data_IF_291582230078
#
_entry.id   IF_291582230078
#
_cell.length_a   1.000
_cell.length_b   1.000
_cell.length_c   1.000
_cell.angle_alpha   90.00
_cell.angle_beta   90.00
_cell.angle_gamma   90.00
#
_symmetry.space_group_name_H-M   'P 1'
#
loop_
_entity.id
_entity.type
_entity.pdbx_description
1 polymer ?
#
# COMPACT_ATOMS: atom_id res chain seq x y z
N UNK A 1 24.79 -0.11 5.56
CA UNK A 1 24.29 0.76 4.51
C UNK A 1 23.16 0.10 4.05
N UNK A 2 22.42 0.85 3.52
CA UNK A 2 20.91 0.59 2.68
C UNK A 2 20.95 0.34 1.20
N UNK A 3 22.28 0.40 0.78
CA UNK A 3 22.36 0.66 -0.42
C UNK A 3 23.57 -0.55 -0.89
N UNK A 4 23.00 -1.32 -1.88
CA UNK A 4 23.26 -2.47 -2.95
C UNK A 4 24.34 -1.29 -3.81
N UNK A 5 25.34 -1.35 -2.60
CA UNK A 5 26.62 -0.44 -3.47
C UNK A 5 27.71 -1.19 -3.47
N UNK A 6 27.54 -2.30 -3.34
CA UNK A 6 28.74 -3.33 -3.40
C UNK A 6 29.39 -3.81 -4.22
N UNK A 7 30.37 -3.19 -5.20
CA UNK A 7 31.21 -3.44 -6.66
C UNK A 7 31.72 -3.94 -6.18
N UNK A 8 32.22 -4.31 -5.00
CA UNK A 8 32.68 -5.51 -4.06
C UNK A 8 32.17 -5.98 -2.47
N UNK A 9 31.77 -6.83 -2.49
CA UNK A 9 30.82 -7.38 -1.24
C UNK A 9 30.18 -8.72 -1.95
N UNK A 10 30.07 -9.53 -1.32
CA UNK A 10 29.29 -10.62 -1.05
C UNK A 10 27.56 -10.01 -1.13
N UNK A 11 26.75 -10.39 -2.05
CA UNK A 11 25.19 -10.49 -1.66
C UNK A 11 24.45 -11.45 -0.16
N UNK A 12 24.84 -10.19 1.07
CA UNK A 12 24.09 -10.91 1.79
C UNK A 12 22.88 -10.97 2.05
N UNK A 13 22.42 -12.21 1.83
CA UNK A 13 21.03 -12.90 1.92
C UNK A 13 19.98 -12.34 3.22
N UNK A 14 19.70 -10.96 3.27
CA UNK A 14 18.58 -10.77 4.50
C UNK A 14 17.69 -12.24 5.04
N UNK A 15 18.34 -12.10 6.44
CA UNK A 15 16.76 -12.93 7.12
C UNK A 15 15.66 -12.07 7.07
N UNK A 16 13.91 -12.92 6.74
CA UNK A 16 13.14 -12.07 6.59
C UNK A 16 12.80 -10.76 7.86
N UNK A 17 13.22 -11.14 8.98
CA UNK A 17 13.06 -10.08 10.12
C UNK A 17 14.13 -8.65 9.97
N UNK A 18 15.43 -8.44 9.23
CA UNK A 18 16.07 -8.32 8.76
C UNK A 18 16.06 -7.44 7.47
N UNK A 19 15.51 -7.78 6.51
CA UNK A 19 14.36 -7.59 5.27
C UNK A 19 13.51 -6.41 5.86
N UNK A 20 11.79 -6.96 6.68
CA UNK A 20 11.15 -6.35 6.71
C UNK A 20 11.62 -4.56 8.13
N UNK A 21 12.40 -4.71 8.60
CA UNK A 21 12.92 -3.50 9.34
C UNK A 21 13.67 -2.37 8.21
N UNK A 22 14.37 -3.04 7.28
CA UNK A 22 15.21 -2.62 5.71
C UNK A 22 14.09 -1.44 5.72
N UNK A 23 12.39 -2.58 5.41
CA UNK A 23 11.25 -1.51 4.38
C UNK A 23 10.81 -0.74 5.37
N UNK A 24 10.50 -1.06 6.86
CA UNK A 24 10.03 0.02 7.70
C UNK A 24 10.89 1.01 7.95
N UNK A 25 12.20 1.31 7.61
CA UNK A 25 12.77 2.32 7.99
C UNK A 25 13.38 3.12 6.76
N UNK A 26 12.49 2.53 5.46
CA UNK A 26 12.90 3.16 4.05
C UNK A 26 11.31 3.97 3.69
N UNK A 27 12.19 5.53 3.08
CA UNK A 27 11.56 6.21 2.63
C UNK A 27 10.50 5.58 1.13
N UNK A 28 11.03 5.00 0.39
CA UNK A 28 10.64 4.57 -0.76
C UNK A 28 10.88 3.44 -1.04
N UNK A 29 10.36 2.49 -1.63
CA UNK A 29 10.57 1.07 -1.84
C UNK A 29 10.13 0.89 -3.18
N UNK A 30 10.90 -0.08 -3.88
CA UNK A 30 10.77 -0.12 -5.19
C UNK A 30 9.82 -1.09 -5.38
N UNK A 31 8.80 -0.98 -6.31
CA UNK A 31 7.71 -1.99 -7.17
C UNK A 31 7.60 -1.97 -8.31
N UNK A 32 9.38 -2.65 -8.73
CA UNK A 32 9.19 -2.21 -9.84
C UNK A 32 8.52 -3.85 -11.07
N UNK A 33 8.21 -3.53 -12.33
CA UNK A 33 7.21 -4.25 -13.13
C UNK A 33 8.19 -6.12 -13.04
N UNK A 34 7.53 -7.32 -12.35
CA UNK A 34 7.44 -8.16 -12.48
C UNK A 34 6.94 -9.36 -13.13
N UNK A 35 6.32 -10.31 -13.70
CA UNK A 35 5.43 -10.59 -14.26
C UNK A 35 3.79 -10.34 -14.46
N UNK A 36 3.86 -9.07 -14.55
CA UNK A 36 2.85 -8.16 -14.27
C UNK A 36 2.58 -7.34 -12.96
N UNK A 37 1.61 -7.26 -12.16
CA UNK A 37 1.67 -6.69 -11.00
C UNK A 37 3.21 -7.64 -9.93
N UNK A 38 3.42 -6.43 -9.02
CA UNK A 38 4.47 -6.50 -8.30
C UNK A 38 3.85 -6.99 -6.84
N UNK A 39 3.94 -8.35 -5.81
CA UNK A 39 3.58 -8.30 -4.81
C UNK A 39 4.44 -7.32 -4.12
N UNK A 40 5.56 -7.16 -4.43
CA UNK A 40 6.05 -5.65 -3.85
C UNK A 40 5.66 -4.31 -3.56
N UNK A 41 4.92 -4.14 -4.49
CA UNK A 41 4.24 -2.57 -3.81
C UNK A 41 3.30 -3.40 -2.91
N UNK A 42 2.32 -4.38 -2.82
CA UNK A 42 2.04 -4.90 -1.10
C UNK A 42 2.54 -4.84 0.06
N UNK A 43 3.68 -5.45 -0.24
CA UNK A 43 5.23 -5.34 1.01
C UNK A 43 5.65 -4.25 1.01
N UNK A 44 5.74 -3.29 0.18
CA UNK A 44 6.23 -2.03 0.66
C UNK A 44 4.55 -0.83 1.48
N UNK A 45 3.52 -1.19 1.02
CA UNK A 45 2.10 -1.33 1.98
C UNK A 45 2.64 -1.79 3.02
N UNK A 46 2.28 -2.79 2.96
CA UNK A 46 2.76 -3.64 4.68
C UNK A 46 3.69 -3.64 5.33
N UNK A 47 4.58 -2.44 4.53
CA UNK A 47 5.39 -1.95 6.08
C UNK A 47 5.85 -0.64 5.92
N UNK A 48 4.51 -0.28 5.80
CA UNK A 48 4.01 1.54 6.03
C UNK A 48 5.22 2.36 4.76
N UNK A 49 6.25 1.87 3.80
CA UNK A 49 6.56 2.53 2.98
C UNK A 49 6.51 3.08 1.63
N UNK A 50 6.60 4.22 1.25
CA UNK A 50 6.34 4.62 0.02
C UNK A 50 6.35 3.37 -1.58
N UNK A 51 5.26 3.09 -1.93
CA UNK A 51 5.83 2.51 -3.13
C UNK A 51 6.26 3.22 -4.26
N UNK A 52 7.42 3.17 -4.93
CA UNK A 52 8.00 3.37 -5.95
C UNK A 52 7.99 2.75 -6.85
N UNK A 53 6.84 2.74 -8.25
CA UNK A 53 5.92 2.03 -8.93
C UNK A 53 6.70 2.66 -10.30
N UNK A 54 7.73 1.49 -10.99
CA UNK A 54 8.49 1.45 -12.31
C UNK A 54 7.71 0.21 -12.94
N UNK A 55 6.70 0.37 -13.99
CA UNK A 55 5.55 -0.52 -14.60
C UNK A 55 5.49 0.27 -15.95
N UNK A 56 6.43 1.20 -16.14
CA UNK A 56 5.75 1.45 -17.92
C UNK A 56 6.69 0.46 -18.46
N UNK A 57 6.09 -0.12 -19.91
CA UNK A 57 6.27 -0.60 -21.20
C UNK A 57 6.80 0.28 -22.12
N UNK A 58 8.39 0.83 -22.26
CA UNK A 58 8.14 1.61 -23.35
C UNK A 58 8.27 1.82 -24.61
N UNK A 59 7.75 0.17 -24.83
CA UNK A 59 7.91 0.15 -26.42
C UNK A 59 6.32 -0.08 -26.89
N UNK A 60 5.48 -0.45 -25.39
CA UNK A 60 4.15 -0.08 -26.07
C UNK A 60 3.58 1.23 -25.80
N UNK A 61 4.54 2.15 -25.05
CA UNK A 61 3.39 2.77 -24.27
C UNK A 61 2.87 2.91 -22.71
N UNK A 62 2.36 1.63 -22.87
CA UNK A 62 1.68 1.08 -21.82
C UNK A 62 2.25 1.04 -20.71
N UNK A 63 1.31 0.52 -19.13
CA UNK A 63 1.43 0.35 -18.07
C UNK A 63 1.03 -0.29 -17.33
N UNK A 64 1.65 -0.89 -16.08
CA UNK A 64 0.59 -1.80 -15.62
C UNK A 64 -0.17 -1.61 -14.61
N UNK A 65 -1.87 -1.87 -14.43
CA UNK A 65 -2.49 -1.20 -13.03
C UNK A 65 -2.07 -1.77 -11.86
N UNK A 66 -2.10 -1.17 -11.36
CA UNK A 66 -2.20 -1.31 -9.44
C UNK A 66 -3.48 -1.94 -9.37
N UNK A 67 -3.05 -2.63 -8.14
CA UNK A 67 -4.27 -3.40 -7.30
C UNK A 67 -5.59 -2.10 -7.20
N UNK A 68 -6.65 -2.39 -7.68
CA UNK A 68 -8.47 -1.54 -7.76
C UNK A 68 -8.02 -0.22 -8.27
N UNK A 69 -7.07 -0.28 -8.86
CA UNK A 69 -6.31 1.56 -8.94
C UNK A 69 -7.54 2.47 -9.88
N UNK A 70 -8.42 1.77 -10.47
CA UNK A 70 -10.03 2.18 -10.73
C UNK A 70 -10.62 2.98 -9.86
N UNK A 71 -10.39 2.35 -8.40
CA UNK A 71 -11.16 3.27 -6.91
C UNK A 71 -10.19 3.89 -6.53
N UNK A 72 -8.79 3.36 -5.98
CA UNK A 72 -7.66 3.57 -4.90
C UNK A 72 -6.99 4.93 -6.16
N UNK A 73 -6.69 5.89 -5.36
CA UNK A 73 -5.98 6.88 -5.92
C UNK A 73 -4.40 6.55 -5.61
N UNK A 74 -3.49 5.61 -6.60
CA UNK A 74 -2.16 5.19 -6.30
C UNK A 74 -1.65 6.55 -6.23
N UNK A 75 -1.84 7.57 -7.16
CA UNK A 75 -0.96 8.60 -7.07
C UNK A 75 -1.00 9.63 -5.79
N UNK A 76 -1.74 9.31 -4.74
CA UNK A 76 -1.96 10.01 -3.39
C UNK A 76 -1.27 9.37 -2.66
N UNK A 77 -0.94 8.08 -2.77
CA UNK A 77 0.21 7.00 -1.84
C UNK A 77 1.39 6.34 -2.53
N UNK A 78 1.60 6.43 -3.40
CA UNK A 78 2.76 6.15 -4.47
C UNK A 78 3.48 7.45 -4.96
N UNK A 79 4.75 6.78 -5.71
CA UNK A 79 5.31 7.41 -6.25
C UNK A 79 5.35 6.39 -7.41
N UNK A 80 4.68 7.04 -8.93
CA UNK A 80 4.83 6.51 -10.47
C UNK A 80 6.79 7.15 -11.02
N UNK A 81 7.52 6.52 -11.46
CA UNK A 81 8.50 6.60 -12.78
C UNK A 81 8.77 5.90 -13.28
N UNK A 82 9.20 6.09 -14.53
CA UNK A 82 9.61 5.32 -16.29
C UNK A 82 10.81 4.77 -15.77
N UNK A 83 10.38 3.95 -16.29
CA UNK A 83 12.09 2.97 -16.25
C UNK A 83 13.06 3.57 -16.99
N UNK A 84 12.96 4.85 -18.18
CA UNK A 84 13.70 5.99 -18.73
C UNK A 84 14.39 7.00 -17.21
N UNK A 85 14.08 6.74 -15.82
CA UNK A 85 14.00 7.66 -14.54
C UNK A 85 14.90 6.49 -14.05
N UNK A 86 15.41 5.36 -13.97
CA UNK A 86 16.39 4.49 -13.14
C UNK A 86 17.73 4.82 -13.24
N UNK A 87 18.33 5.78 -14.15
CA UNK A 87 20.02 6.19 -14.32
C UNK A 87 19.71 7.41 -13.01
N UNK A 88 18.61 7.77 -13.02
CA UNK A 88 18.79 9.07 -12.30
C UNK A 88 17.88 8.67 -10.82
N UNK A 89 17.53 8.03 -10.74
CA UNK A 89 17.03 7.37 -9.25
C UNK A 89 17.33 8.06 -7.98
N UNK A 90 18.73 7.82 -7.66
CA UNK A 90 19.35 8.34 -6.07
C UNK A 90 19.26 10.32 -6.55
N UNK A 91 19.21 10.73 -7.51
CA UNK A 91 18.96 12.00 -7.58
C UNK A 91 18.03 12.94 -7.45
N UNK A 92 16.44 12.10 -8.06
CA UNK A 92 15.24 12.10 -7.99
C UNK A 92 14.70 11.96 -6.69
N UNK A 93 15.50 11.12 -5.77
CA UNK A 93 14.63 10.42 -4.87
C UNK A 93 15.36 11.34 -3.51
N UNK A 94 16.80 11.65 -3.71
CA UNK A 94 17.09 12.76 -2.69
C UNK A 94 16.55 13.94 -3.01
N UNK A 95 16.36 14.37 -4.21
CA UNK A 95 15.62 16.07 -4.46
C UNK A 95 14.15 15.99 -3.71
N UNK A 96 13.64 14.98 -3.68
CA UNK A 96 11.34 14.72 -3.47
C UNK A 96 11.84 15.42 -2.38
N UNK A 97 10.68 16.23 -2.27
CA UNK A 97 10.91 16.95 -0.93
C UNK A 97 9.92 16.47 0.36
N UNK A 98 10.62 16.67 1.45
CA UNK A 98 9.71 15.99 2.39
C UNK A 98 8.19 16.17 2.62
N UNK A 99 7.93 17.20 2.81
CA UNK A 99 6.25 17.51 2.61
C UNK A 99 5.33 16.65 1.79
N UNK A 100 5.67 16.37 0.44
CA UNK A 100 5.29 15.77 -0.35
C UNK A 100 5.32 13.87 0.16
N UNK A 101 6.53 13.98 0.34
CA UNK A 101 6.53 12.61 0.79
C UNK A 101 6.22 11.87 1.87
N UNK A 102 5.94 12.53 3.05
CA UNK A 102 5.39 13.07 4.81
C UNK A 102 3.85 13.21 3.89
N UNK A 103 3.27 13.58 3.19
CA UNK A 103 1.84 13.94 2.23
C UNK A 103 1.54 11.86 2.06
N UNK A 104 2.28 11.59 0.84
CA UNK A 104 2.07 10.19 0.09
C UNK A 104 1.75 9.08 1.33
N UNK A 105 2.98 9.12 2.68
CA UNK A 105 2.72 8.23 3.67
C UNK A 105 1.75 8.24 4.22
N UNK A 106 1.13 9.83 4.57
CA UNK A 106 -0.32 10.22 5.09
C UNK A 106 -1.36 9.33 4.62
N UNK A 107 -1.16 9.22 3.29
CA UNK A 107 -1.82 8.66 2.89
C UNK A 107 -2.03 6.97 2.31
N UNK A 108 -1.32 6.75 2.11
CA UNK A 108 -0.67 4.85 2.35
C UNK A 108 -1.40 4.80 3.64
N UNK A 109 -1.60 5.42 4.87
CA UNK A 109 -2.17 5.14 6.24
C UNK A 109 -3.58 4.97 6.00
N UNK A 110 -4.21 5.89 4.95
CA UNK A 110 -5.44 6.15 5.19
C UNK A 110 -6.18 4.72 4.41
N UNK A 111 -5.26 4.14 3.43
CA UNK A 111 -5.58 3.47 2.18
C UNK A 111 -5.26 1.56 2.59
N UNK A 112 -4.60 1.94 3.77
CA UNK A 112 -4.00 0.08 4.27
C UNK A 112 -5.35 -0.73 4.15
N UNK A 113 -6.17 -0.37 4.14
CA UNK A 113 -7.34 -1.04 5.14
C UNK A 113 -8.33 -1.92 3.30
N UNK A 114 -8.14 -1.17 2.48
CA UNK A 114 -8.79 -0.83 1.32
C UNK A 114 -7.60 -1.92 0.66
N UNK A 115 -6.60 -2.30 0.59
CA UNK A 115 -5.84 -2.96 -0.10
C UNK A 115 -5.36 -4.29 0.62
N UNK A 116 -4.99 -4.51 1.82
CA UNK A 116 -4.51 -5.73 2.51
C UNK A 116 -5.63 -6.32 3.03
N UNK A 117 -5.38 -7.78 2.75
CA UNK A 117 -5.85 -8.76 3.48
C UNK A 117 -5.68 -9.50 4.59
N UNK A 118 -5.93 -8.54 5.88
CA UNK A 118 -5.01 -8.34 6.86
C UNK A 118 -6.24 -8.79 8.16
N UNK A 119 -5.80 -9.31 9.50
CA UNK A 119 -7.30 -9.44 10.59
C UNK A 119 -6.40 -9.27 11.53
N UNK A 120 -7.13 -8.27 12.68
CA UNK A 120 -7.81 -8.42 13.49
C UNK A 120 -8.16 -6.61 14.35
N UNK A 121 -7.41 -5.72 13.35
CA UNK A 121 -8.00 -4.41 13.74
C UNK A 121 -7.76 -3.42 12.71
N UNK A 122 -7.08 -4.23 11.24
CA UNK A 122 -7.13 -3.31 10.26
C UNK A 122 -6.42 -1.94 10.27
N UNK A 123 -5.43 -2.70 11.32
CA UNK A 123 -4.94 -0.82 11.63
C UNK A 123 -3.39 -1.05 11.20
N UNK A 124 -2.90 0.13 10.10
CA UNK A 124 -1.39 -0.02 9.46
C UNK A 124 -0.16 -0.36 10.99
N UNK A 125 1.17 -1.08 10.48
CA UNK A 125 2.11 -1.25 11.30
C UNK A 125 2.55 -0.55 12.23
N UNK A 126 2.84 -0.15 13.26
CA UNK A 126 3.42 1.02 14.02
C UNK A 126 1.96 1.40 15.02
N UNK A 127 0.53 0.95 14.33
CA UNK A 127 -0.60 1.59 15.41
C UNK A 127 -1.06 0.30 15.73
N UNK A 128 -0.51 -0.87 15.41
CA UNK A 128 -1.18 -2.08 16.21
C UNK A 128 -0.92 -2.50 17.41
N UNK A 129 -1.90 -2.40 18.45
CA UNK A 129 -1.85 -2.73 19.67
C UNK A 129 -1.19 -3.85 19.83
N UNK A 130 0.10 -4.12 20.32
CA UNK A 130 0.69 -5.05 21.29
C UNK A 130 0.11 -5.39 22.62
N UNK A 131 -0.35 -7.02 22.91
CA UNK A 131 -0.52 -7.49 23.99
C UNK A 131 -2.13 -7.43 24.57
N UNK A 132 -2.84 -8.17 24.27
CA UNK A 132 -4.25 -8.23 24.88
C UNK A 132 -4.95 -9.41 24.72
N UNK A 133 -4.84 -10.91 24.80
CA UNK A 133 -5.17 -12.00 25.20
C UNK A 133 -5.47 -12.56 23.57
N UNK A 134 -5.02 -13.56 23.58
CA UNK A 134 -5.28 -14.15 22.84
C UNK A 134 -6.71 -15.21 22.45
N UNK A 135 -6.71 -15.59 23.96
CA UNK A 135 -8.33 -16.05 24.07
C UNK A 135 -9.58 -15.08 24.08
N UNK A 136 -9.72 -13.91 24.14
CA UNK A 136 -10.98 -12.92 23.55
C UNK A 136 -10.64 -12.76 22.20
N UNK A 137 -9.64 -13.35 21.37
CA UNK A 137 -9.14 -13.20 20.14
C UNK A 137 -10.45 -14.19 19.29
N UNK A 138 -10.56 -15.26 20.10
CA UNK A 138 -11.22 -16.22 19.52
C UNK A 138 -13.07 -16.06 19.49
N UNK A 139 -12.99 -15.56 20.70
CA UNK A 139 -14.61 -15.46 20.88
C UNK A 139 -15.26 -14.30 19.63
N UNK A 140 -14.35 -13.28 19.72
CA UNK A 140 -14.46 -12.13 18.32
C UNK A 140 -14.66 -12.61 16.90
N UNK A 141 -13.58 -13.97 16.66
CA UNK A 141 -13.53 -14.56 15.83
C UNK A 141 -14.58 -15.03 15.09
N UNK A 142 -15.54 -15.45 15.95
CA UNK A 142 -16.59 -16.49 15.26
C UNK A 142 -17.70 -16.15 14.92
N UNK A 143 -17.81 -15.10 14.22
CA UNK A 143 -18.74 -14.15 13.53
C UNK A 143 -17.94 -14.09 12.39
N UNK A 144 -18.28 -14.56 10.99
CA UNK A 144 -17.61 -14.87 10.24
C UNK A 144 -18.16 -13.63 9.00
N UNK A 145 -17.90 -12.34 9.11
CA UNK A 145 -18.83 -10.97 8.60
C UNK A 145 -19.22 -10.15 9.24
N UNK A 146 -18.79 -8.99 9.16
CA UNK A 146 -19.81 -8.23 9.53
C UNK A 146 -19.60 -6.82 10.48
N UNK A 147 -18.90 -7.17 11.35
CA UNK A 147 -18.76 -6.41 12.70
C UNK A 147 -17.35 -6.24 13.08
N UNK A 148 -16.39 -5.93 12.49
CA UNK A 148 -15.10 -5.68 12.29
C UNK A 148 -15.12 -3.71 11.91
N UNK A 149 -14.44 -3.05 12.93
CA UNK A 149 -14.58 -1.75 12.83
C UNK A 149 -14.57 -1.13 11.46
N UNK A 150 -14.15 -2.01 10.55
CA UNK A 150 -13.69 -1.34 9.16
C UNK A 150 -14.46 -2.17 8.35
N UNK A 151 -15.35 -3.09 8.91
CA UNK A 151 -16.04 -3.49 7.02
C UNK A 151 -16.90 -2.92 6.32
N UNK A 152 -16.72 -1.52 6.38
CA UNK A 152 -16.93 -0.89 5.40
C UNK A 152 -16.39 -0.04 4.45
N UNK A 153 -14.68 -0.60 5.07
CA UNK A 153 -13.36 -0.16 4.40
C UNK A 153 -12.28 -1.34 4.38
N UNK A 154 -12.46 -2.34 4.14
CA UNK A 154 -11.36 -3.04 3.73
C UNK A 154 -11.51 -3.59 2.41
N UNK A 155 -10.45 -4.63 2.35
CA UNK A 155 -10.08 -4.94 0.68
C UNK A 155 -11.30 -5.91 0.28
N UNK A 156 -12.43 -6.61 0.99
CA UNK A 156 -13.08 -6.93 0.86
C UNK A 156 -14.51 -5.88 0.02
N UNK A 157 -14.91 -5.15 0.75
CA UNK A 157 -15.59 -3.72 0.41
C UNK A 157 -14.38 -3.25 -1.02
N UNK A 158 -13.36 -3.12 -1.27
CA UNK A 158 -12.71 -2.93 -2.46
C UNK A 158 -12.99 -3.63 -3.43
N UNK A 159 -13.09 -4.35 -3.10
CA UNK A 159 -13.40 -5.74 -4.49
C UNK A 159 -14.69 -5.86 -4.90
N UNK A 160 -15.61 -5.78 -3.53
CA UNK A 160 -17.03 -5.66 -3.92
C UNK A 160 -17.55 -4.35 -4.68
N UNK A 161 -17.01 -3.24 -4.04
CA UNK A 161 -17.31 -2.05 -5.45
C UNK A 161 -16.68 -1.94 -6.05
N UNK A 162 -15.88 -2.59 -6.99
CA UNK A 162 -15.25 -2.80 -8.32
C UNK A 162 -16.14 -3.72 -9.11
N UNK A 163 -16.51 -5.14 -7.95
CA UNK A 163 -17.63 -5.49 -9.00
C UNK A 163 -18.97 -4.76 -9.40
N UNK A 164 -19.47 -3.79 -8.08
CA UNK A 164 -20.48 -3.47 -8.69
C UNK A 164 -20.60 -2.39 -9.42
N UNK A 165 -19.04 -1.59 -9.49
CA UNK A 165 -19.14 -0.40 -10.55
C UNK A 165 -19.16 -1.01 -12.05
N UNK A 166 -18.21 -2.01 -11.99
CA UNK A 166 -17.98 -3.19 -13.65
C UNK A 166 -19.56 -3.36 -14.16
N UNK A 167 -20.34 -3.95 -12.56
CA UNK A 167 -21.58 -4.24 -13.80
C UNK A 167 -22.72 -2.81 -13.93
N UNK A 168 -22.73 -2.27 -12.59
CA UNK A 168 -23.17 -0.63 -13.51
C UNK A 168 -23.08 -0.12 -14.68
N UNK A 169 -21.89 0.00 -15.27
CA UNK A 169 -20.96 0.57 -15.88
C UNK A 169 -21.55 0.02 -17.49
N UNK A 170 -21.21 -1.68 -17.32
CA UNK A 170 -22.09 -2.52 -18.39
C UNK A 170 -23.71 -2.15 -18.66
N UNK A 171 -24.00 -1.99 -17.22
CA UNK A 171 -25.65 -1.79 -17.58
C UNK A 171 -26.27 -0.48 -17.65
N UNK A 172 -24.92 0.93 -17.89
CA UNK A 172 -25.66 1.90 -18.58
C UNK A 172 -26.22 2.45 -17.30
N UNK A 173 -25.71 2.23 -15.94
CA UNK A 173 -26.25 2.64 -14.70
C UNK A 173 -25.00 3.45 -13.87
N UNK A 174 -25.75 4.33 -13.13
CA UNK A 174 -24.74 5.50 -12.35
C UNK A 174 -24.04 4.51 -11.43
N UNK A 175 -22.61 4.82 -11.18
CA UNK A 175 -21.62 4.40 -10.77
C UNK A 175 -21.94 4.81 -8.93
N UNK A 176 -21.92 3.94 -8.29
CA UNK A 176 -22.19 3.62 -6.82
C UNK A 176 -20.98 4.83 -6.59
N UNK A 177 -20.61 6.30 -5.47
CA UNK A 177 -19.58 6.50 -4.62
C UNK A 177 -18.80 5.66 -4.08
N UNK A 178 -17.65 6.09 -3.85
CA UNK A 178 -16.54 5.13 -3.50
C UNK A 178 -15.34 6.04 -2.55
N UNK A 179 -16.04 5.88 -1.30
CA UNK A 179 -14.56 6.71 -0.12
C UNK A 179 -13.00 6.01 -0.28
N UNK A 180 -12.10 6.21 -0.73
CA UNK A 180 -10.82 5.72 -0.58
C UNK A 180 -10.32 5.64 0.59
N UNK A 181 -10.44 6.96 1.44
CA UNK A 181 -9.78 6.99 2.74
C UNK A 181 -10.46 6.33 3.59
N UNK A 182 -9.82 5.69 4.77
CA UNK A 182 -10.59 4.49 5.94
C UNK A 182 -10.79 5.23 6.78
N UNK A 183 -11.83 5.19 8.00
CA UNK A 183 -12.22 5.77 9.53
C UNK A 183 -10.65 5.44 10.10
N UNK A 184 -9.83 4.51 9.71
CA UNK A 184 -8.73 3.87 10.74
C UNK A 184 -8.49 4.81 11.34
N UNK A 185 -7.55 4.38 12.71
CA UNK A 185 -6.99 5.03 14.01
C UNK A 185 -5.65 5.74 12.97
N UNK A 186 -5.21 4.46 12.25
CA UNK A 186 -3.78 5.09 11.43
C UNK A 186 -4.10 6.12 10.74
N UNK A 187 -5.58 6.47 9.90
CA UNK A 187 -5.70 7.84 9.21
C UNK A 187 -5.62 8.36 9.49
N UNK A 188 -6.51 9.10 11.33
CA UNK A 188 -6.80 9.60 11.25
C UNK A 188 -5.60 10.53 12.51
N UNK A 189 -4.84 9.62 13.02
CA UNK A 189 -3.68 10.14 14.07
C UNK A 189 -2.89 10.88 12.59
N UNK A 190 -2.51 10.82 11.59
CA UNK A 190 -1.77 11.39 10.78
C UNK A 190 -2.58 12.44 10.07
N UNK A 191 -3.80 12.60 10.35
CA UNK A 191 -4.34 13.60 9.89
C UNK A 191 -4.84 14.25 10.46
N UNK A 192 -4.65 14.30 12.04
CA UNK A 192 -4.97 15.62 13.10
C UNK A 192 -6.59 15.40 13.68
N UNK A 193 -7.28 14.29 12.80
CA UNK A 193 -8.65 13.84 13.27
C UNK A 193 -8.84 13.35 14.26
N UNK A 194 -9.13 14.06 15.40
CA UNK A 194 -9.14 13.32 17.13
C UNK A 194 -10.96 13.30 16.97
#
# INVERSE_FOLDING_TARGET
DLRGDSKFGPHKRLDPKEYLEVLKSSKFCLAPSGMGFSTRSYESIAQGCVPLVIQDDPDSGSSVDQAFEELLPWSNFSLRLKQADIPRLPELLDSFPDAAWHELRRNLACVWPRVLWLQADNEAPGEQSSQGDAANKASHLSMLGRDAVLSGYDAWESVMHTLKRRVARRKGREVLPFSWRTPASSCKAVTGEV
#
